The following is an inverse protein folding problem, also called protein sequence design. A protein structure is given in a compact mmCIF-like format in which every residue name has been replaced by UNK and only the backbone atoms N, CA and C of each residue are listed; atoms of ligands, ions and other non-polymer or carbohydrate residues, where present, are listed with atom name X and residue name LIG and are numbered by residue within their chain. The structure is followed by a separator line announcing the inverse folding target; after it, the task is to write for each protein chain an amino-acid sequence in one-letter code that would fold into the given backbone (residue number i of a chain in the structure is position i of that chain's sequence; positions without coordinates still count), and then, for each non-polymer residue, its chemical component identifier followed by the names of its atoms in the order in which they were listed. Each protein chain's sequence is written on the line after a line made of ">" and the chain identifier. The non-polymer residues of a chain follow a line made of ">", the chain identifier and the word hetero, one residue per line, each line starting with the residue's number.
data_IF_401691956010
#
_entry.id   IF_401691956010
#
_cell.length_a   1.000
_cell.length_b   1.000
_cell.length_c   1.000
_cell.angle_alpha   90.00
_cell.angle_beta   90.00
_cell.angle_gamma   90.00
#
_symmetry.space_group_name_H-M   'P 1'
#
loop_
_entity.id
_entity.type
_entity.pdbx_description
1 polymer ?
#
# COMPACT_ATOMS: atom_id res chain seq x y z
N UNK A 1 9.24 18.70 -3.99
CA UNK A 1 9.88 17.54 -4.65
C UNK A 1 8.31 17.37 -4.97
N UNK A 2 8.03 16.48 -6.44
CA UNK A 2 6.04 16.18 -6.31
C UNK A 2 5.76 15.11 -5.70
N UNK A 3 4.52 14.86 -4.88
CA UNK A 3 4.17 13.82 -4.48
C UNK A 3 4.11 12.45 -5.32
N UNK A 4 5.06 11.61 -4.90
CA UNK A 4 5.16 10.65 -5.68
C UNK A 4 4.32 9.53 -6.13
N UNK A 5 4.08 8.52 -7.32
CA UNK A 5 3.22 7.83 -7.54
C UNK A 5 2.58 7.01 -6.40
N UNK A 6 1.05 7.32 -5.96
CA UNK A 6 0.56 7.05 -5.12
C UNK A 6 0.50 8.17 -4.13
N UNK A 7 1.18 8.60 -3.93
CA UNK A 7 1.28 9.68 -2.45
C UNK A 7 -0.62 10.48 -2.55
N UNK A 8 -0.64 10.71 -1.02
CA UNK A 8 -1.84 10.99 -0.65
C UNK A 8 -1.50 12.47 -0.18
N UNK A 9 -2.67 13.26 -0.69
CA UNK A 9 -2.67 15.12 0.32
C UNK A 9 -2.67 14.61 1.99
N UNK A 10 -2.35 15.74 2.85
CA UNK A 10 -2.37 15.36 4.24
C UNK A 10 -3.79 15.18 4.98
N UNK A 11 -5.33 16.15 3.96
CA UNK A 11 -6.00 15.88 4.54
C UNK A 11 -6.83 14.00 3.63
N UNK A 12 -6.60 13.99 2.98
CA UNK A 12 -6.78 12.47 2.53
C UNK A 12 -6.21 11.22 3.26
N UNK A 13 -4.73 11.47 3.54
CA UNK A 13 -3.91 10.43 4.60
C UNK A 13 -4.81 10.50 5.74
N UNK A 14 -5.32 11.56 6.42
CA UNK A 14 -6.08 11.68 7.72
C UNK A 14 -7.33 11.16 7.69
N UNK A 15 -8.25 11.15 6.83
CA UNK A 15 -9.30 10.44 6.32
C UNK A 15 -9.39 9.04 6.77
N UNK A 16 -7.98 8.66 5.65
CA UNK A 16 -7.80 6.74 5.50
C UNK A 16 -7.58 6.52 6.96
N UNK A 17 -7.09 7.19 7.82
CA UNK A 17 -6.80 6.86 8.81
C UNK A 17 -7.32 6.62 10.17
N UNK A 18 -8.46 7.34 9.82
CA UNK A 18 -9.84 7.69 10.23
C UNK A 18 -10.59 6.84 9.85
N UNK A 19 -10.64 6.29 8.83
CA UNK A 19 -11.32 4.90 8.09
C UNK A 19 -10.97 3.74 8.47
N UNK A 20 -9.33 3.55 8.58
CA UNK A 20 -8.58 2.49 9.15
C UNK A 20 -9.46 2.32 11.29
N UNK A 21 -9.63 3.22 11.43
CA UNK A 21 -9.92 3.47 12.69
C UNK A 21 -11.56 2.68 13.30
N UNK A 22 -11.93 2.63 12.22
CA UNK A 22 -13.77 2.23 11.64
C UNK A 22 -13.47 0.69 11.59
N UNK A 23 -12.17 0.41 10.89
CA UNK A 23 -12.31 -1.20 10.63
C UNK A 23 -12.12 -0.87 8.54
N UNK A 24 -12.23 0.44 8.27
CA UNK A 24 -12.48 0.10 7.24
C UNK A 24 -11.08 0.57 6.32
N UNK A 25 -10.50 -0.40 5.34
CA UNK A 25 -9.06 -0.85 4.64
C UNK A 25 -8.87 0.03 3.43
N UNK A 26 -8.07 0.76 3.50
CA UNK A 26 -7.98 1.73 2.52
C UNK A 26 -6.57 1.37 1.64
N UNK A 27 -6.52 1.28 0.36
CA UNK A 27 -5.14 1.17 -0.64
C UNK A 27 -5.32 2.28 -1.60
N UNK A 28 -4.07 2.94 -1.23
CA UNK A 28 -3.51 3.96 -2.27
C UNK A 28 -2.65 3.53 -3.27
N UNK A 29 -3.64 3.94 -4.51
CA UNK A 29 -3.68 3.92 -5.88
C UNK A 29 -2.66 4.31 -6.71
N UNK A 30 -1.39 5.00 -7.26
CA UNK A 30 -0.91 5.22 -8.50
C UNK A 30 -1.88 5.55 -9.62
N UNK A 31 -1.97 6.81 -9.98
CA UNK A 31 -2.65 7.33 -11.14
C UNK A 31 -2.02 7.07 -12.57
N UNK A 32 -0.72 7.45 -12.83
CA UNK A 32 0.13 7.47 -13.97
C UNK A 32 -0.28 5.88 -14.52
N UNK A 33 0.53 5.98 -16.19
CA UNK A 33 0.00 4.66 -16.58
C UNK A 33 0.78 3.75 -16.49
N UNK A 34 2.35 3.88 -16.08
CA UNK A 34 3.17 3.02 -15.29
C UNK A 34 4.04 3.78 -14.13
N UNK A 35 4.35 3.06 -13.67
CA UNK A 35 4.89 3.33 -12.29
C UNK A 35 4.77 2.75 -10.87
N UNK A 36 5.14 2.75 -10.02
CA UNK A 36 4.99 1.95 -8.73
C UNK A 36 4.61 3.07 -7.28
N UNK A 37 3.62 2.39 -6.78
CA UNK A 37 3.61 2.60 -5.62
C UNK A 37 4.34 1.82 -4.47
N UNK A 38 5.13 2.85 -3.78
CA UNK A 38 6.36 2.13 -3.13
C UNK A 38 5.78 2.34 -1.73
N UNK A 39 5.69 1.48 -0.60
CA UNK A 39 5.68 1.33 0.69
C UNK A 39 5.75 2.16 0.99
N UNK A 40 6.08 2.66 2.71
CA UNK A 40 6.99 3.32 3.21
C UNK A 40 7.28 2.38 4.34
N UNK A 41 8.71 2.00 4.45
CA UNK A 41 10.05 1.34 5.22
C UNK A 41 9.16 0.78 6.44
N UNK A 42 8.13 1.47 7.36
CA UNK A 42 7.51 0.91 8.17
C UNK A 42 6.39 0.42 7.58
N UNK A 43 5.36 -0.53 8.12
CA UNK A 43 4.04 -0.75 8.13
C UNK A 43 2.94 0.41 8.38
N UNK A 44 1.97 0.90 7.86
CA UNK A 44 1.00 1.53 8.00
C UNK A 44 -0.17 1.38 7.78
N UNK A 45 -1.06 2.39 8.15
CA UNK A 45 -2.61 1.96 8.39
C UNK A 45 -2.86 2.11 7.06
N UNK A 46 -2.23 3.04 6.04
CA UNK A 46 -2.75 2.66 4.93
C UNK A 46 -2.08 1.73 3.31
N UNK A 47 -2.54 1.44 2.72
CA UNK A 47 -2.00 -0.05 2.16
C UNK A 47 -1.59 1.26 0.98
N UNK A 48 0.10 0.85 0.54
CA UNK A 48 0.44 1.11 -0.93
C UNK A 48 -0.16 0.06 -2.33
N UNK A 49 -0.11 0.00 -3.21
CA UNK A 49 -1.06 -0.51 -4.43
C UNK A 49 -0.01 -1.26 -5.09
N UNK A 50 0.95 -1.29 -4.47
CA UNK A 50 2.45 -1.57 -5.39
C UNK A 50 2.23 -1.20 -6.83
N UNK A 51 2.63 -2.42 -7.61
CA UNK A 51 2.24 -2.25 -8.75
C UNK A 51 1.10 -2.08 -9.64
N UNK A 52 0.15 -2.44 -8.77
CA UNK A 52 -1.23 -2.54 -9.07
C UNK A 52 -2.22 -0.53 -9.15
N UNK A 53 -2.88 -0.95 -10.85
CA UNK A 53 -3.58 0.33 -10.51
C UNK A 53 -4.98 0.69 -9.96
N UNK A 54 -5.60 1.41 -10.17
CA UNK A 54 -6.85 1.74 -9.06
C UNK A 54 -7.72 0.76 -9.58
N UNK A 55 -7.87 0.39 -10.71
CA UNK A 55 -8.87 -0.93 -11.39
C UNK A 55 -8.49 -2.01 -11.18
N UNK A 56 -7.27 -2.39 -11.23
CA UNK A 56 -6.75 -3.52 -10.29
C UNK A 56 -6.93 -3.48 -9.01
N UNK A 57 -6.25 -2.52 -8.39
CA UNK A 57 -6.19 -2.88 -6.92
C UNK A 57 -7.53 -3.16 -6.39
N UNK A 58 -8.97 -2.24 -6.52
CA UNK A 58 -10.09 -2.13 -6.54
C UNK A 58 -10.32 -4.02 -6.64
N UNK A 59 -9.65 -4.64 -7.59
CA UNK A 59 -10.66 -6.28 -7.83
C UNK A 59 -9.79 -6.79 -6.70
N UNK A 60 -8.79 -6.23 -6.72
CA UNK A 60 -7.77 -7.34 -5.96
C UNK A 60 -8.58 -7.46 -4.40
N UNK A 61 -8.58 -6.21 -3.86
CA UNK A 61 -9.21 -5.83 -2.69
C UNK A 61 -10.39 -5.85 -2.24
N UNK A 62 -11.49 -6.23 -3.23
CA UNK A 62 -12.28 -7.12 -3.38
C UNK A 62 -12.48 -8.32 -3.39
N UNK A 63 -11.32 -9.40 -3.75
CA UNK A 63 -11.00 -10.70 -4.18
C UNK A 63 -10.83 -11.16 -2.39
N UNK A 64 -9.57 -9.86 -2.08
CA UNK A 64 -9.08 -10.40 -0.83
C UNK A 64 -9.91 -10.17 0.16
N UNK A 65 -11.47 -9.42 0.75
CA UNK A 65 -11.89 -8.96 1.49
C UNK A 65 -13.04 -10.66 1.42
N UNK A 66 -13.50 -10.87 0.24
CA UNK A 66 -14.32 -12.00 -0.29
C UNK A 66 -13.47 -13.16 0.18
N UNK A 67 -12.40 -13.56 0.09
CA UNK A 67 -11.88 -15.07 0.66
C UNK A 67 -11.57 -14.68 1.89
N UNK A 68 -11.78 -13.58 2.88
CA UNK A 68 -11.71 -13.28 3.98
C UNK A 68 -10.59 -12.80 4.60
N UNK A 69 -9.43 -12.72 4.23
CA UNK A 69 -8.09 -11.77 4.53
C UNK A 69 -8.45 -10.57 4.83
N UNK A 70 -7.73 -10.59 6.57
CA UNK A 70 -7.49 -9.83 7.48
C UNK A 70 -6.65 -8.61 6.84
N UNK A 71 -6.37 -7.48 7.85
CA UNK A 71 -5.72 -6.32 6.93
C UNK A 71 -4.35 -6.62 6.92
N UNK A 72 -3.61 -7.15 7.57
CA UNK A 72 -2.10 -7.85 7.23
C UNK A 72 -1.88 -8.87 6.29
N UNK A 73 -3.03 -9.63 5.87
CA UNK A 73 -2.90 -10.71 4.98
C UNK A 73 -3.41 -9.67 3.78
N UNK A 74 -4.15 -8.83 3.67
CA UNK A 74 -4.17 -8.06 2.49
C UNK A 74 -3.05 -6.94 2.21
N UNK A 75 -2.80 -6.35 3.37
CA UNK A 75 -1.15 -5.56 3.36
C UNK A 75 -0.30 -6.36 2.31
N UNK A 76 0.04 -7.67 2.58
CA UNK A 76 1.05 -8.38 2.18
C UNK A 76 0.88 -8.97 0.94
N UNK A 77 -0.47 -9.10 0.11
CA UNK A 77 -1.24 -9.24 -0.85
C UNK A 77 -0.61 -7.62 -1.70
N UNK A 78 -0.79 -6.89 -1.20
CA UNK A 78 0.02 -5.38 -2.34
C UNK A 78 1.27 -5.33 -1.91
N UNK A 79 1.61 -5.41 -0.57
CA UNK A 79 3.00 -4.42 -0.21
C UNK A 79 4.40 -5.85 -0.57
N UNK A 80 4.13 -7.19 -0.24
CA UNK A 80 4.92 -7.96 -0.63
C UNK A 80 5.76 -8.06 -0.50
N UNK A 81 5.84 -8.04 -2.54
CA UNK A 81 6.63 -8.35 -3.28
C UNK A 81 7.62 -6.92 -3.30
N UNK A 82 6.99 -5.66 -3.56
CA UNK A 82 7.58 -4.59 -3.55
C UNK A 82 8.36 -4.38 -2.64
N UNK A 83 7.88 -4.70 -1.56
CA UNK A 83 8.77 -4.45 -0.01
C UNK A 83 10.47 -5.37 -0.32
N UNK A 84 9.70 -6.85 -1.10
CA UNK A 84 11.02 -7.45 -0.55
C UNK A 84 11.80 -7.02 -1.86
N UNK A 85 11.59 -6.31 -2.73
CA UNK A 85 12.47 -5.80 -3.67
C UNK A 85 12.99 -4.76 -3.57
N UNK A 86 12.22 -3.56 -2.83
CA UNK A 86 12.93 -2.60 -2.77
C UNK A 86 13.37 -2.63 -0.66
N UNK A 87 13.32 -3.25 0.01
CA UNK A 87 13.84 -3.33 1.29
C UNK A 87 14.68 -4.28 1.49
N UNK A 88 15.66 -4.82 0.79
CA UNK A 88 16.51 -6.07 0.68
C UNK A 88 18.10 -5.42 1.55
N UNK A 89 18.95 -6.53 1.39
CA UNK A 89 20.31 -6.10 1.62
C UNK A 89 21.36 -5.22 0.99
N UNK A 90 20.92 -4.68 0.09
CA UNK A 90 21.55 -3.39 -0.38
C UNK A 90 20.84 -2.24 0.01
N UNK A 91 20.10 -2.31 0.46
CA UNK A 91 18.87 -1.53 1.14
C UNK A 91 18.73 -0.78 2.69
N UNK A 92 19.27 -1.87 3.52
CA UNK A 92 19.03 -2.31 4.64
C UNK A 92 19.52 -0.90 5.64
N UNK A 93 19.86 0.36 4.93
CA UNK A 93 20.19 1.44 5.72
C UNK A 93 18.97 1.98 5.91
N UNK A 94 17.65 1.36 5.14
CA UNK A 94 16.40 1.85 5.13
C UNK A 94 15.38 1.18 6.57
N UNK A 95 15.90 -0.01 6.64
CA UNK A 95 15.43 -0.58 8.16
C UNK A 95 14.14 -1.22 7.40
N UNK A 96 13.43 -1.30 6.36
CA UNK A 96 12.20 -1.42 5.91
C UNK A 96 11.45 -2.87 6.85
N UNK A 97 10.52 -2.61 6.98
CA UNK A 97 9.68 -4.28 7.24
C UNK A 97 9.33 -4.99 6.55
N UNK A 98 9.46 -6.16 6.30
CA UNK A 98 9.44 -7.53 5.79
C UNK A 98 8.14 -8.14 6.14
N UNK A 99 6.84 -8.59 4.69
CA UNK A 99 5.71 -9.23 5.18
C UNK A 99 5.69 -10.47 4.82
#
# INVERSE_FOLDING_TARGET
>A
MGVGPGALSTAASLAAEDLYSQGVITVASFRPYFGLSVPSPETEKIISSGVLRGENARIQLQLALGAGYDFEGIQKLFEGEVRNAVYNDATAFFNGTIL
#
